data_IF_326705762531
#
_entry.id   IF_326705762531
#
_cell.length_a   1.000
_cell.length_b   1.000
_cell.length_c   1.000
_cell.angle_alpha   90.00
_cell.angle_beta   90.00
_cell.angle_gamma   90.00
#
_symmetry.space_group_name_H-M   'P 1'
#
loop_
_entity.id
_entity.type
_entity.pdbx_description
1 polymer ?
#
# COMPACT_ATOMS: atom_id res chain seq x y z
N UNK A 1 63.51 -12.01 -29.42
CA UNK A 1 62.19 -10.58 -29.14
C UNK A 1 60.76 -10.70 -29.42
N UNK A 2 59.96 -11.24 -27.87
CA UNK A 2 58.81 -11.56 -28.13
C UNK A 2 57.92 -10.66 -28.78
N UNK A 3 57.14 -11.05 -29.36
CA UNK A 3 55.59 -10.26 -29.76
C UNK A 3 54.95 -9.78 -29.01
N UNK A 4 54.33 -8.75 -28.87
CA UNK A 4 53.43 -8.83 -27.52
C UNK A 4 51.68 -9.53 -28.41
N UNK A 5 51.34 -10.59 -27.63
CA UNK A 5 50.28 -10.74 -28.09
C UNK A 5 49.40 -9.76 -27.80
N UNK A 6 48.58 -9.41 -28.69
CA UNK A 6 47.48 -8.31 -29.26
C UNK A 6 46.15 -9.06 -29.03
N UNK A 7 45.79 -9.35 -27.68
CA UNK A 7 44.44 -9.82 -27.31
C UNK A 7 43.39 -8.99 -28.30
N UNK A 8 42.72 -9.39 -29.09
CA UNK A 8 41.86 -9.06 -29.62
C UNK A 8 40.90 -8.18 -28.88
N UNK A 9 41.40 -6.82 -29.01
CA UNK A 9 40.20 -5.65 -28.57
C UNK A 9 39.38 -5.49 -29.68
N UNK A 10 38.56 -6.26 -30.31
CA UNK A 10 37.51 -6.76 -31.13
C UNK A 10 36.49 -7.66 -30.93
N UNK A 11 35.51 -7.67 -30.00
CA UNK A 11 34.52 -8.63 -30.58
C UNK A 11 34.39 -8.83 -28.29
N UNK A 12 33.23 -8.53 -28.39
CA UNK A 12 32.39 -9.11 -27.02
C UNK A 12 32.36 -10.32 -26.79
N UNK A 13 32.86 -11.07 -26.09
CA UNK A 13 32.05 -12.58 -25.79
C UNK A 13 30.97 -12.94 -25.69
N UNK A 14 30.24 -13.36 -26.37
CA UNK A 14 28.62 -13.14 -26.09
C UNK A 14 27.89 -13.35 -24.91
N UNK A 15 28.92 -14.06 -24.18
CA UNK A 15 28.97 -14.54 -22.30
C UNK A 15 29.20 -12.94 -21.25
N UNK A 16 29.77 -11.99 -22.38
CA UNK A 16 30.55 -10.63 -21.05
C UNK A 16 29.53 -9.81 -20.74
N UNK A 17 28.02 -9.29 -22.21
CA UNK A 17 26.98 -8.73 -21.73
C UNK A 17 26.45 -9.30 -20.38
N UNK A 18 26.01 -10.67 -20.58
CA UNK A 18 25.36 -11.00 -19.25
C UNK A 18 26.36 -11.07 -17.70
N UNK A 19 27.49 -11.04 -17.91
CA UNK A 19 28.63 -10.92 -16.92
C UNK A 19 28.55 -9.37 -16.42
N UNK A 20 28.46 -8.70 -17.40
CA UNK A 20 29.01 -6.91 -17.01
C UNK A 20 26.96 -6.87 -16.68
N UNK A 21 25.69 -6.90 -17.01
CA UNK A 21 24.68 -6.62 -16.07
C UNK A 21 24.67 -7.28 -15.28
N UNK A 22 25.05 -8.78 -14.71
CA UNK A 22 24.84 -8.74 -13.08
C UNK A 22 26.16 -8.29 -12.29
N UNK A 23 27.25 -7.59 -12.70
CA UNK A 23 27.86 -6.62 -12.14
C UNK A 23 27.31 -5.27 -11.86
N UNK A 24 26.71 -4.64 -12.66
CA UNK A 24 26.49 -3.45 -12.67
C UNK A 24 24.99 -3.60 -11.78
N UNK A 25 24.24 -4.65 -11.72
CA UNK A 25 23.24 -5.03 -10.87
C UNK A 25 23.56 -4.74 -9.39
N UNK A 26 24.52 -5.55 -9.02
CA UNK A 26 25.68 -5.40 -7.46
C UNK A 26 25.59 -4.70 -7.57
N UNK A 27 26.79 -3.61 -8.39
CA UNK A 27 26.79 -1.70 -8.21
C UNK A 27 25.90 -1.15 -8.17
N UNK A 28 25.17 -1.32 -8.93
CA UNK A 28 24.02 0.22 -9.28
C UNK A 28 22.75 0.29 -7.91
N UNK A 29 21.86 1.00 -8.85
CA UNK A 29 21.20 1.36 -7.60
C UNK A 29 20.17 0.40 -7.43
N UNK A 30 19.93 -0.66 -7.49
CA UNK A 30 19.22 -1.98 -6.92
C UNK A 30 20.02 -2.43 -5.72
N UNK A 31 21.10 -2.53 -5.54
CA UNK A 31 22.18 -2.81 -4.61
C UNK A 31 21.86 -1.73 -2.82
N UNK A 32 21.78 -0.89 -3.41
CA UNK A 32 21.10 0.61 -3.05
C UNK A 32 19.88 0.21 -1.99
N UNK A 33 18.72 0.10 -3.22
CA UNK A 33 17.16 -0.18 -2.16
C UNK A 33 17.47 -1.28 -1.06
N UNK A 34 18.01 -2.89 -2.28
CA UNK A 34 17.85 -3.97 -1.17
C UNK A 34 19.25 -3.42 -0.18
N UNK A 35 20.26 -3.07 0.33
CA UNK A 35 20.83 -2.71 1.18
C UNK A 35 19.68 -1.50 2.18
N UNK A 36 19.00 -0.91 1.78
CA UNK A 36 18.12 -0.14 2.49
C UNK A 36 16.97 -0.49 3.34
N UNK A 37 16.40 -1.54 2.38
CA UNK A 37 15.27 -2.52 2.73
C UNK A 37 16.15 -2.84 3.87
N UNK A 38 17.03 -3.95 3.85
CA UNK A 38 17.97 -4.88 4.98
C UNK A 38 17.97 -4.09 6.26
N UNK A 39 18.54 -2.53 6.06
CA UNK A 39 18.76 -2.25 7.01
C UNK A 39 17.27 -1.88 7.53
N UNK A 40 16.37 -1.59 7.27
CA UNK A 40 14.91 -1.40 8.09
C UNK A 40 14.23 -2.32 8.75
N UNK A 41 14.38 -3.67 7.74
CA UNK A 41 14.11 -5.04 8.47
C UNK A 41 15.40 -5.31 10.07
N UNK A 42 16.39 -5.09 9.47
CA UNK A 42 17.15 -5.59 10.94
C UNK A 42 17.40 -4.73 11.59
N UNK A 43 16.89 -3.04 12.03
CA UNK A 43 16.55 -2.33 13.12
C UNK A 43 15.18 -2.71 13.41
N UNK A 44 14.11 -2.76 12.63
CA UNK A 44 12.50 -3.42 13.44
C UNK A 44 13.46 -4.69 14.01
N UNK A 45 13.89 -5.85 13.59
CA UNK A 45 14.23 -6.91 14.60
C UNK A 45 15.08 -6.93 16.12
N UNK A 46 15.79 -5.78 16.08
CA UNK A 46 16.57 -5.46 17.06
C UNK A 46 15.48 -4.51 18.27
N UNK A 47 14.99 -4.14 17.42
CA UNK A 47 13.76 -3.20 18.68
C UNK A 47 13.22 -4.65 19.01
N UNK A 48 12.30 -5.64 18.04
CA UNK A 48 11.60 -6.54 18.48
C UNK A 48 12.73 -7.77 19.30
N UNK A 49 13.75 -7.79 19.15
CA UNK A 49 14.38 -9.43 19.78
C UNK A 49 15.01 -10.05 18.93
N UNK A 50 14.99 -10.06 17.67
CA UNK A 50 15.74 -10.72 17.41
C UNK A 50 14.57 -12.50 16.30
N UNK A 51 13.81 -12.50 16.86
CA UNK A 51 12.97 -13.83 16.59
C UNK A 51 11.70 -12.93 15.53
N UNK A 52 12.35 -13.59 13.71
CA UNK A 52 11.23 -13.12 12.73
C UNK A 52 9.88 -13.40 13.24
N UNK A 53 10.18 -14.81 13.46
CA UNK A 53 8.32 -14.93 13.87
C UNK A 53 7.47 -13.93 14.83
N UNK A 54 7.79 -13.41 15.85
CA UNK A 54 7.44 -12.75 16.55
C UNK A 54 7.54 -11.10 16.15
N UNK A 55 8.22 -10.78 15.71
CA UNK A 55 8.39 -9.42 14.30
C UNK A 55 6.78 -9.68 13.48
N UNK A 56 6.78 -10.51 12.60
CA UNK A 56 6.16 -10.84 11.29
C UNK A 56 4.42 -11.32 12.33
N UNK A 57 4.00 -12.03 13.42
CA UNK A 57 3.22 -11.16 14.36
C UNK A 57 2.67 -10.08 14.50
N UNK A 58 3.72 -9.25 15.16
CA UNK A 58 3.50 -8.06 15.68
C UNK A 58 3.09 -7.30 14.81
N UNK A 59 3.70 -7.42 13.70
CA UNK A 59 3.53 -6.39 12.53
C UNK A 59 1.87 -6.52 11.59
N UNK A 60 1.57 -7.85 11.70
CA UNK A 60 0.47 -8.23 11.27
C UNK A 60 -0.97 -7.68 12.26
N UNK A 61 -0.39 -7.93 13.58
CA UNK A 61 -1.74 -7.41 14.41
C UNK A 61 -1.86 -5.60 14.19
N UNK A 62 -0.35 -4.84 13.88
CA UNK A 62 -0.72 -3.78 13.74
C UNK A 62 -1.52 -3.52 12.74
N UNK A 63 -1.24 -4.24 11.49
CA UNK A 63 -1.86 -3.49 10.04
C UNK A 63 -3.01 -4.55 10.19
N UNK A 64 -3.65 -5.26 10.91
CA UNK A 64 -4.96 -6.00 11.03
C UNK A 64 -5.70 -4.39 11.85
N UNK A 65 -4.98 -4.01 12.98
CA UNK A 65 -5.58 -2.73 13.09
C UNK A 65 -6.32 -1.94 12.74
N UNK A 66 -4.36 -1.24 12.43
CA UNK A 66 -5.17 -0.23 11.36
C UNK A 66 -6.03 0.37 10.19
N UNK A 67 -6.35 -1.39 9.48
CA UNK A 67 -7.28 -1.56 8.06
C UNK A 67 -8.16 -1.80 8.94
N UNK A 68 -8.53 -2.07 10.05
CA UNK A 68 -9.70 -2.13 10.79
C UNK A 68 -10.00 -1.02 11.14
N UNK A 69 -9.77 -0.15 11.21
CA UNK A 69 -9.87 1.54 11.98
C UNK A 69 -9.68 2.65 10.30
N UNK A 70 -8.79 1.84 9.25
CA UNK A 70 -9.55 2.27 8.26
C UNK A 70 -10.17 2.28 7.52
N UNK A 71 -10.80 1.14 8.05
CA UNK A 71 -12.14 0.82 7.10
C UNK A 71 -13.68 1.13 7.54
N UNK A 72 -13.25 1.17 9.16
CA UNK A 72 -14.31 1.48 10.08
C UNK A 72 -15.25 2.32 9.24
N UNK A 73 -14.82 3.45 9.07
CA UNK A 73 -15.12 5.11 8.64
C UNK A 73 -15.84 4.54 7.58
N UNK A 74 -15.66 3.80 6.46
CA UNK A 74 -15.88 3.35 5.53
C UNK A 74 -17.55 2.90 5.73
N UNK A 75 -17.49 1.45 6.76
CA UNK A 75 -18.45 1.17 7.15
C UNK A 75 -19.41 1.79 7.47
N UNK A 76 -19.55 2.81 8.56
CA UNK A 76 -19.83 3.69 9.57
C UNK A 76 -20.41 4.89 8.10
N UNK A 77 -19.94 4.80 7.45
CA UNK A 77 -20.47 5.71 6.25
C UNK A 77 -21.74 5.40 5.64
N UNK A 78 -22.20 3.66 5.65
CA UNK A 78 -22.59 2.58 4.67
C UNK A 78 -24.12 3.28 5.23
N UNK A 79 -23.69 2.77 6.81
CA UNK A 79 -25.19 3.16 7.79
C UNK A 79 -25.56 4.42 8.37
N UNK A 80 -24.64 5.08 7.87
CA UNK A 80 -25.14 6.85 8.26
C UNK A 80 -26.00 7.38 7.22
N UNK A 81 -25.45 7.07 5.72
CA UNK A 81 -25.67 7.48 4.51
C UNK A 81 -27.65 6.91 4.23
N UNK A 82 -27.83 5.15 4.66
CA UNK A 82 -28.89 4.81 4.78
C UNK A 82 -30.27 5.55 5.69
N UNK A 83 -29.64 6.06 6.82
CA UNK A 83 -30.45 6.71 7.55
C UNK A 83 -31.19 7.86 6.84
N UNK A 84 -31.58 7.72 5.25
CA UNK A 84 -32.03 9.07 5.26
C UNK A 84 -32.84 9.25 5.98
N UNK A 85 -32.97 10.31 6.47
CA UNK A 85 -34.59 11.09 7.42
C UNK A 85 -35.73 11.32 6.14
N UNK A 86 -36.67 10.56 6.40
CA UNK A 86 -37.70 10.68 5.40
C UNK A 86 -38.46 12.54 5.42
N UNK A 87 -37.57 12.76 5.20
CA UNK A 87 -37.93 14.60 4.96
C UNK A 87 -38.94 14.65 3.93
N UNK A 88 -40.30 14.52 4.10
CA UNK A 88 -41.62 14.53 3.31
C UNK A 88 -41.50 16.04 2.97
N UNK A 89 -41.81 15.98 1.63
CA UNK A 89 -41.27 17.68 0.78
C UNK A 89 -42.70 18.59 1.92
N UNK A 90 -42.32 19.95 2.23
CA UNK A 90 -42.63 20.38 2.80
C UNK A 90 -44.34 20.79 2.36
N UNK A 91 -44.13 20.52 0.78
CA UNK A 91 -45.74 20.65 0.05
C UNK A 91 -46.45 19.64 0.81
N UNK A 92 -46.09 17.73 0.44
CA UNK A 92 -46.96 17.08 1.21
C UNK A 92 -47.57 17.29 2.56
N UNK A 93 -46.51 17.93 3.32
CA UNK A 93 -46.74 18.30 5.03
C UNK A 93 -47.71 18.80 4.94
N UNK A 94 -48.04 20.50 3.88
CA UNK A 94 -48.97 21.56 3.56
C UNK A 94 -50.05 20.65 3.43
N UNK A 95 -50.18 19.80 2.53
CA UNK A 95 -51.22 19.43 1.52
C UNK A 95 -52.29 18.35 2.85
N UNK A 96 -51.46 17.72 3.64
CA UNK A 96 -52.12 17.18 4.91
C UNK A 96 -52.58 17.99 5.84
N UNK A 97 -51.86 18.93 6.13
CA UNK A 97 -52.55 19.88 7.02
C UNK A 97 -53.57 20.61 6.55
N UNK A 98 -53.62 21.26 5.84
CA UNK A 98 -55.08 21.65 4.74
C UNK A 98 -56.26 20.35 3.98
N UNK A 99 -55.68 19.64 4.05
CA UNK A 99 -56.81 18.34 3.65
C UNK A 99 -57.34 17.56 5.38
N UNK A 100 -56.99 18.10 6.28
CA UNK A 100 -57.34 17.95 7.95
C UNK A 100 -58.35 19.12 8.03
N UNK A 101 -57.87 20.27 8.14
CA UNK A 101 -58.53 21.42 7.88
C UNK A 101 -60.51 21.35 7.15
N UNK A 102 -60.20 20.86 6.53
CA UNK A 102 -61.65 21.20 5.45
C UNK A 102 -62.73 20.10 6.14
N UNK A 103 -62.67 19.28 6.91
CA UNK A 103 -63.01 18.11 8.14
C UNK A 103 -63.94 18.68 9.22
N UNK A 104 -63.35 19.84 9.50
CA UNK A 104 -64.30 20.43 10.81
C UNK A 104 -65.05 21.73 10.55
N UNK A 105 -65.74 21.62 9.08
CA UNK A 105 -66.74 22.71 8.86
C UNK A 105 -68.30 22.39 8.71
#
# INVERSE_FOLDING_TARGET
MAAPALASSGGSLPWEGPLEQIQESITGPVAGYIALAAVAIAGGMLIFGGELNDFARRLMYVVLVAGILLGATTIVGLFGATGASIGLPTERFTQAVRAGEGAHG
#
